data_IF_161820978605
#
_entry.id   IF_161820978605
#
_cell.length_a   1.000
_cell.length_b   1.000
_cell.length_c   1.000
_cell.angle_alpha   90.00
_cell.angle_beta   90.00
_cell.angle_gamma   90.00
#
_symmetry.space_group_name_H-M   'P 1'
#
loop_
_entity.id
_entity.type
_entity.pdbx_description
1 polymer ?
#
# COMPACT_ATOMS: atom_id res chain seq x y z
N UNK A 1 7.01 -6.60 -40.11
CA UNK A 1 7.86 -6.74 -38.74
C UNK A 1 8.28 -5.50 -38.54
N UNK A 2 8.46 -4.13 -39.08
CA UNK A 2 8.72 -3.12 -37.92
C UNK A 2 7.70 -2.18 -37.11
N UNK A 3 6.37 -2.55 -37.72
CA UNK A 3 5.04 -2.20 -36.62
C UNK A 3 4.68 -2.44 -35.84
N UNK A 4 4.88 -3.70 -35.49
CA UNK A 4 5.03 -4.95 -34.50
C UNK A 4 5.96 -4.38 -33.23
N UNK A 5 7.46 -3.94 -33.73
CA UNK A 5 8.20 -3.52 -33.24
C UNK A 5 7.83 -2.36 -32.29
N UNK A 6 7.21 -1.60 -33.26
CA UNK A 6 6.62 -0.01 -32.79
C UNK A 6 5.92 -0.05 -31.44
N UNK A 7 4.89 -1.32 -31.70
CA UNK A 7 4.27 -1.42 -30.36
C UNK A 7 4.62 -1.99 -29.34
N UNK A 8 5.30 -2.56 -29.34
CA UNK A 8 6.05 -3.18 -28.06
C UNK A 8 7.17 -2.15 -27.76
N UNK A 9 7.86 -1.58 -28.31
CA UNK A 9 8.89 -0.20 -27.84
C UNK A 9 7.76 0.78 -27.33
N UNK A 10 6.60 0.97 -27.75
CA UNK A 10 5.79 2.00 -26.86
C UNK A 10 5.54 1.56 -25.61
N UNK A 11 4.72 0.01 -25.13
CA UNK A 11 4.12 -0.42 -24.39
C UNK A 11 5.31 -0.27 -23.42
N UNK A 12 6.56 -0.65 -23.75
CA UNK A 12 7.89 -1.02 -22.40
C UNK A 12 8.01 0.32 -22.16
N UNK A 13 7.95 1.94 -22.75
CA UNK A 13 8.39 2.79 -22.55
C UNK A 13 7.47 3.13 -21.77
N UNK A 14 5.64 2.92 -21.85
CA UNK A 14 4.63 3.48 -20.75
C UNK A 14 4.66 2.69 -19.84
N UNK A 15 5.34 1.20 -19.85
CA UNK A 15 5.42 0.06 -18.36
C UNK A 15 6.22 1.04 -17.44
N UNK A 16 7.43 0.99 -17.95
CA UNK A 16 8.51 2.09 -17.48
C UNK A 16 8.07 3.53 -16.70
N UNK A 17 7.52 4.17 -17.45
CA UNK A 17 6.92 5.28 -17.07
C UNK A 17 6.37 4.95 -15.63
N UNK A 18 5.05 4.16 -15.92
CA UNK A 18 3.83 3.65 -14.71
C UNK A 18 4.90 3.16 -13.26
N UNK A 19 5.65 2.22 -13.71
CA UNK A 19 6.94 2.01 -12.51
C UNK A 19 7.63 2.67 -12.06
N UNK A 20 8.16 3.61 -12.30
CA UNK A 20 9.01 4.72 -11.66
C UNK A 20 8.02 5.72 -11.40
N UNK A 21 6.62 6.39 -11.70
CA UNK A 21 5.34 6.78 -11.04
C UNK A 21 5.05 6.13 -9.90
N UNK A 22 4.51 4.93 -9.93
CA UNK A 22 3.79 4.56 -8.67
C UNK A 22 5.80 4.06 -7.53
N UNK A 23 6.60 3.48 -8.30
CA UNK A 23 7.41 3.82 -7.20
C UNK A 23 7.82 5.25 -6.25
N UNK A 24 7.69 6.21 -6.58
CA UNK A 24 7.53 7.55 -6.50
C UNK A 24 6.57 8.23 -5.65
N UNK A 25 5.50 7.85 -6.17
CA UNK A 25 4.33 7.55 -5.08
C UNK A 25 4.69 7.01 -4.10
N UNK A 26 4.83 5.87 -4.22
CA UNK A 26 5.21 4.49 -2.85
C UNK A 26 6.34 4.99 -1.88
N UNK A 27 7.53 5.77 -2.13
CA UNK A 27 8.20 5.90 -1.52
C UNK A 27 8.26 7.57 -0.84
N UNK A 28 7.02 8.11 -1.49
CA UNK A 28 6.66 9.61 -0.98
C UNK A 28 5.55 9.16 0.16
N UNK A 29 4.67 8.33 -0.01
CA UNK A 29 3.79 7.71 0.78
C UNK A 29 4.56 7.26 2.02
N UNK A 30 5.36 6.36 1.89
CA UNK A 30 6.13 5.97 3.00
C UNK A 30 6.50 6.95 4.22
N UNK A 31 7.54 8.06 3.11
CA UNK A 31 8.47 9.23 4.26
C UNK A 31 7.53 10.49 4.46
N UNK A 32 6.36 10.40 4.08
CA UNK A 32 5.65 11.95 4.25
C UNK A 32 4.17 11.29 4.96
N UNK A 33 3.83 10.56 6.54
CA UNK A 33 2.89 10.59 7.09
C UNK A 33 1.72 11.03 6.73
N UNK A 34 1.36 12.50 7.04
CA UNK A 34 1.03 13.44 6.79
C UNK A 34 -0.15 13.30 5.27
N UNK A 35 0.20 12.93 4.26
CA UNK A 35 0.19 12.89 2.98
C UNK A 35 -0.40 11.21 2.16
N UNK A 36 0.28 10.27 3.56
CA UNK A 36 0.45 8.49 3.15
C UNK A 36 -0.34 8.51 2.70
N UNK A 37 -2.16 8.62 3.24
CA UNK A 37 -3.03 8.19 3.11
C UNK A 37 -3.18 8.83 1.23
N UNK A 38 -3.87 9.41 1.11
CA UNK A 38 -3.91 10.30 -0.43
C UNK A 38 -2.79 9.25 -0.94
N UNK A 39 -1.75 9.52 -0.88
CA UNK A 39 -0.80 8.72 -1.65
C UNK A 39 -0.47 7.57 -2.29
N UNK A 40 -0.89 6.73 -1.52
CA UNK A 40 -0.96 4.96 -0.74
C UNK A 40 -2.44 5.70 -2.45
N UNK A 41 -3.75 5.84 -1.80
CA UNK A 41 -4.26 5.67 -3.15
C UNK A 41 -4.44 6.12 -4.55
N UNK A 42 -2.83 6.95 -4.65
CA UNK A 42 -2.83 7.36 -5.80
C UNK A 42 -1.91 5.86 -6.54
N UNK A 43 -1.25 5.48 -5.94
CA UNK A 43 -0.47 4.01 -6.67
C UNK A 43 -1.02 3.29 -7.35
N UNK A 44 -2.05 2.60 -7.48
CA UNK A 44 -2.92 1.48 -8.32
C UNK A 44 -3.16 2.02 -9.41
N UNK A 45 -3.51 3.25 -9.47
CA UNK A 45 -3.61 4.10 -11.20
C UNK A 45 -3.20 4.21 -12.41
N UNK A 46 -1.47 4.28 -11.84
CA UNK A 46 -0.63 3.85 -12.92
C UNK A 46 -0.64 2.47 -13.16
N UNK A 47 -0.97 2.03 -12.27
CA UNK A 47 -0.78 0.47 -12.69
C UNK A 47 -2.41 -0.22 -13.49
N UNK A 48 -3.15 0.39 -13.13
CA UNK A 48 -4.70 0.60 -13.53
C UNK A 48 -4.17 1.10 -15.22
N UNK A 49 -4.15 2.24 -15.27
CA UNK A 49 -3.82 2.81 -16.74
C UNK A 49 -3.57 1.75 -17.77
N UNK A 50 -2.47 1.18 -17.16
CA UNK A 50 -1.18 0.72 -18.07
C UNK A 50 -1.92 -0.95 -18.35
N UNK A 51 -2.66 -1.56 -17.28
CA UNK A 51 -3.70 -2.44 -17.66
C UNK A 51 -4.52 -2.49 -18.78
N UNK A 52 -4.98 -1.13 -18.34
CA UNK A 52 -6.25 -0.65 -19.68
C UNK A 52 -5.92 -0.57 -20.84
N UNK A 53 -4.60 -0.18 -21.02
CA UNK A 53 -4.43 0.18 -22.21
C UNK A 53 -2.95 -0.93 -23.40
N UNK A 54 -2.23 -1.44 -22.60
CA UNK A 54 -1.44 -2.73 -22.88
C UNK A 54 -1.66 -3.82 -22.56
N UNK A 55 -2.63 -4.25 -21.73
CA UNK A 55 -3.00 -5.67 -21.29
C UNK A 55 -2.92 -5.75 -19.71
N UNK A 56 -3.20 -7.16 -18.97
CA UNK A 56 -2.92 -7.72 -18.19
C UNK A 56 -1.59 -7.97 -17.54
N UNK A 57 -1.11 -9.09 -18.57
CA UNK A 57 0.30 -8.83 -18.32
C UNK A 57 1.05 -8.12 -18.00
N UNK A 58 1.18 -6.58 -18.62
CA UNK A 58 2.25 -5.51 -18.99
C UNK A 58 1.57 -5.07 -17.46
N UNK A 59 0.43 -4.81 -16.70
CA UNK A 59 -0.09 -4.69 -15.33
C UNK A 59 1.00 -5.54 -14.11
N UNK A 60 0.55 -7.18 -14.31
CA UNK A 60 0.91 -7.85 -13.70
C UNK A 60 3.01 -7.65 -13.72
N UNK A 61 3.97 -7.73 -14.66
CA UNK A 61 4.99 -7.25 -14.94
C UNK A 61 5.10 -6.32 -14.01
N UNK A 62 4.78 -5.11 -14.32
CA UNK A 62 4.95 -3.67 -13.62
C UNK A 62 4.95 -3.73 -12.11
N UNK A 63 3.99 -4.30 -12.05
CA UNK A 63 3.52 -4.46 -10.37
C UNK A 63 4.51 -5.35 -9.51
N UNK A 64 5.02 -6.97 -10.24
CA UNK A 64 6.34 -7.49 -10.02
C UNK A 64 7.63 -6.37 -9.75
N UNK A 65 7.93 -5.64 -10.86
CA UNK A 65 8.92 -4.67 -11.03
C UNK A 65 8.47 -4.02 -10.37
N UNK A 66 7.31 -2.71 -9.25
CA UNK A 66 6.95 -1.98 -8.45
C UNK A 66 7.98 -2.87 -7.39
N UNK A 67 7.35 -3.80 -6.74
CA UNK A 67 7.37 -4.86 -5.19
C UNK A 67 8.86 -5.04 -5.83
N UNK A 68 9.83 -5.14 -6.70
CA UNK A 68 11.27 -5.37 -6.37
C UNK A 68 12.21 -4.40 -6.17
N UNK A 69 11.41 -2.70 -6.57
CA UNK A 69 12.21 -1.78 -6.66
C UNK A 69 12.11 -0.86 -5.12
N UNK A 70 10.48 -1.17 -4.59
CA UNK A 70 10.07 -0.91 -3.30
C UNK A 70 10.84 -1.74 -2.45
N UNK A 71 11.39 -3.05 -2.56
CA UNK A 71 12.01 -3.90 -1.76
C UNK A 71 13.44 -3.51 -1.56
N UNK A 72 13.90 -2.08 -2.26
CA UNK A 72 15.10 -1.53 -1.97
C UNK A 72 15.79 -0.80 -0.77
N UNK A 73 14.10 0.23 -1.33
CA UNK A 73 14.09 1.17 -0.16
C UNK A 73 13.06 0.92 1.38
N UNK A 74 12.32 -0.13 0.99
CA UNK A 74 11.54 -0.37 2.74
C UNK A 74 11.91 -1.46 2.88
N UNK A 75 12.53 -2.67 2.55
CA UNK A 75 13.16 -3.93 2.73
C UNK A 75 11.57 -5.12 1.88
N UNK A 76 12.32 -5.80 1.73
CA UNK A 76 11.21 -7.12 0.75
C UNK A 76 9.75 -7.44 1.53
N UNK A 77 10.00 -7.41 2.98
CA UNK A 77 8.43 -7.44 3.61
C UNK A 77 7.47 -6.40 3.63
N UNK A 78 7.74 -5.28 3.65
CA UNK A 78 7.09 -4.13 3.56
C UNK A 78 6.37 -4.20 2.29
N UNK A 79 7.93 -4.06 1.25
CA UNK A 79 7.39 -4.10 -0.32
C UNK A 79 6.30 -5.18 -0.62
N UNK A 80 6.23 -6.15 0.07
CA UNK A 80 5.39 -7.14 -0.36
C UNK A 80 3.85 -7.00 -0.14
N UNK A 81 3.99 -6.25 1.57
CA UNK A 81 2.33 -6.14 2.15
C UNK A 81 2.14 -4.77 1.22
N UNK A 82 3.18 -4.10 0.70
CA UNK A 82 2.21 -2.81 -0.25
C UNK A 82 1.75 -3.71 -1.35
N UNK A 83 2.68 -3.97 -2.02
CA UNK A 83 2.25 -4.54 -3.69
C UNK A 83 1.39 -5.60 -3.18
N UNK A 84 0.90 -6.30 -2.15
CA UNK A 84 -0.38 -7.16 -1.83
C UNK A 84 -1.53 -6.30 -2.32
N UNK A 85 -1.67 -4.67 -1.50
CA UNK A 85 -2.89 -4.39 -1.24
C UNK A 85 -2.72 -3.45 -2.84
N UNK A 86 -1.85 -2.56 -3.03
CA UNK A 86 -1.95 -1.84 -4.04
C UNK A 86 -1.98 -2.15 -5.45
N UNK A 87 -1.06 -3.26 -5.47
CA UNK A 87 -0.44 -3.80 -6.74
C UNK A 87 -1.40 -4.50 -7.20
N UNK A 88 -1.57 -5.62 -6.18
CA UNK A 88 -3.42 -6.37 -6.70
C UNK A 88 -4.24 -5.74 -6.76
N UNK A 89 -5.04 -4.27 -6.45
CA UNK A 89 -6.10 -3.72 -6.45
C UNK A 89 -5.70 -3.30 -8.03
N UNK A 90 -4.54 -2.27 -8.63
CA UNK A 90 -4.25 -1.66 -9.76
C UNK A 90 -4.17 -2.92 -11.13
N UNK A 91 -3.97 -3.73 -10.61
CA UNK A 91 -4.27 -5.00 -11.91
C UNK A 91 -5.69 -5.16 -11.61
N UNK A 92 -6.46 -5.56 -10.86
CA UNK A 92 -7.99 -5.50 -11.03
C UNK A 92 -8.38 -4.85 -11.49
N UNK A 93 -8.30 -2.99 -10.73
CA UNK A 93 -8.96 -1.83 -11.60
C UNK A 93 -8.63 -1.43 -13.20
N UNK A 94 -7.55 -2.40 -13.36
CA UNK A 94 -7.44 -2.65 -15.01
C UNK A 94 -8.05 -3.01 -15.77
N UNK A 95 -8.45 -4.43 -15.41
CA UNK A 95 -8.86 -5.83 -15.91
C UNK A 95 -10.36 -5.01 -15.95
N UNK A 96 -11.15 -4.44 -14.59
CA UNK A 96 -12.30 -4.15 -15.01
C UNK A 96 -12.53 -2.31 -15.95
N UNK A 97 -11.57 -2.16 -15.85
CA UNK A 97 -11.76 -1.12 -16.80
C UNK A 97 -11.50 -1.19 -18.30
N UNK A 98 -10.87 -2.08 -18.34
CA UNK A 98 -10.29 -2.96 -19.68
C UNK A 98 -11.99 -3.48 -20.49
N UNK A 99 -12.36 -4.66 -19.64
CA UNK A 99 -13.53 -4.97 -20.16
C UNK A 99 -15.20 -4.32 -19.85
N UNK A 100 -14.66 -2.71 -19.50
CA UNK A 100 -15.79 -1.64 -19.37
C UNK A 100 -16.93 -2.21 -17.80
N UNK A 101 -16.56 -2.96 -17.36
CA UNK A 101 -17.57 -3.33 -16.20
C UNK A 101 -17.92 -1.97 -15.47
N UNK A 102 -19.17 -2.21 -15.18
CA UNK A 102 -19.66 -1.15 -14.69
C UNK A 102 -19.33 -0.40 -13.35
N UNK A 103 -19.23 1.11 -12.42
CA UNK A 103 -18.63 1.62 -11.80
C UNK A 103 -19.08 0.28 -10.40
N UNK A 104 -20.43 0.46 -9.94
CA UNK A 104 -20.59 -0.03 -8.96
C UNK A 104 -19.98 -1.39 -8.88
N UNK A 105 -19.84 -2.11 -9.73
CA UNK A 105 -19.10 -3.33 -9.54
C UNK A 105 -17.41 -3.51 -9.75
N UNK A 106 -16.84 -2.31 -10.34
CA UNK A 106 -15.46 -2.01 -10.17
C UNK A 106 -15.25 -1.79 -8.93
N UNK A 107 -16.07 -0.89 -8.33
CA UNK A 107 -15.90 -0.98 -6.81
C UNK A 107 -16.27 -2.16 -5.48
N UNK A 108 -16.92 -2.85 -5.78
CA UNK A 108 -17.05 -4.33 -4.96
C UNK A 108 -16.04 -4.97 -5.25
N UNK A 109 -15.67 -5.14 -6.82
CA UNK A 109 -14.08 -5.85 -6.99
C UNK A 109 -13.02 -5.20 -5.99
N UNK A 110 -13.10 -3.71 -6.17
CA UNK A 110 -11.74 -3.55 -5.45
C UNK A 110 -12.12 -3.28 -4.03
N UNK A 111 -13.55 -3.31 -3.42
CA UNK A 111 -13.25 -3.36 -2.06
C UNK A 111 -13.02 -4.88 -1.39
N UNK A 112 -13.50 -6.21 -2.83
CA UNK A 112 -13.19 -7.26 -2.38
C UNK A 112 -11.85 -7.45 -2.34
N UNK A 113 -10.91 -7.21 -2.89
CA UNK A 113 -9.52 -7.14 -3.17
C UNK A 113 -8.63 -6.47 -1.64
N UNK A 114 -9.09 -5.31 -1.55
CA UNK A 114 -8.68 -4.72 -0.37
C UNK A 114 -8.99 -5.67 0.74
N UNK A 115 -10.46 -6.29 1.21
CA UNK A 115 -10.07 -6.89 2.28
C UNK A 115 -9.62 -8.68 1.97
N UNK A 116 -9.74 -8.67 0.93
CA UNK A 116 -8.51 -10.35 0.83
C UNK A 116 -7.24 -10.17 0.82
N UNK A 117 -6.68 -9.26 0.91
CA UNK A 117 -5.39 -8.82 0.60
C UNK A 117 -5.13 -8.05 2.53
N UNK A 118 -6.30 -7.70 3.05
CA UNK A 118 -6.23 -7.50 4.46
C UNK A 118 -5.81 -8.89 5.20
N UNK A 119 -6.95 -9.78 5.19
CA UNK A 119 -6.61 -10.64 5.44
C UNK A 119 -5.88 -11.55 5.42
N UNK A 120 -5.23 -11.54 3.98
CA UNK A 120 -3.77 -12.58 3.68
C UNK A 120 -2.84 -12.07 4.66
N UNK A 121 -2.73 -10.73 4.67
CA UNK A 121 -1.72 -10.04 5.48
C UNK A 121 -2.06 -10.63 6.85
N UNK A 122 -3.03 -10.21 7.14
CA UNK A 122 -2.90 -10.88 9.22
C UNK A 122 -2.75 -12.02 9.31
N UNK A 123 -3.00 -13.00 8.47
CA UNK A 123 -2.65 -14.60 7.97
C UNK A 123 -1.18 -14.79 7.81
N UNK A 124 -0.41 -14.25 6.67
CA UNK A 124 1.21 -13.45 6.78
C UNK A 124 1.72 -13.30 7.85
N UNK A 125 1.41 -12.54 8.79
CA UNK A 125 1.86 -11.59 9.97
C UNK A 125 1.60 -12.94 11.45
N UNK A 126 0.71 -13.53 10.96
CA UNK A 126 0.46 -14.54 12.02
C UNK A 126 1.64 -15.69 12.05
N UNK A 127 1.65 -16.12 10.76
CA UNK A 127 2.42 -17.77 10.39
C UNK A 127 4.24 -17.36 9.97
N UNK A 128 4.53 -16.37 9.12
CA UNK A 128 5.61 -15.69 8.74
C UNK A 128 6.47 -15.19 10.18
N UNK A 129 5.43 -13.87 10.85
CA UNK A 129 6.33 -12.90 11.17
C UNK A 129 6.34 -13.69 12.81
N UNK A 130 5.68 -14.67 12.99
CA UNK A 130 5.30 -15.06 14.70
C UNK A 130 4.56 -13.71 15.47
N UNK A 131 3.33 -12.96 14.89
CA UNK A 131 2.91 -11.92 15.77
C UNK A 131 1.39 -12.61 15.66
N UNK A 132 1.44 -12.40 16.97
CA UNK A 132 0.09 -12.95 17.50
C UNK A 132 -0.94 -12.11 16.91
N UNK A 133 -2.18 -12.77 16.66
CA UNK A 133 -3.25 -12.19 15.62
C UNK A 133 -4.00 -11.02 16.83
N UNK A 134 -3.39 -10.53 17.63
CA UNK A 134 -3.82 -9.15 18.29
C UNK A 134 -3.95 -7.91 17.60
N UNK A 135 -4.49 -7.86 17.15
CA UNK A 135 -4.96 -6.28 16.17
C UNK A 135 -5.41 -5.36 17.55
N UNK A 136 -6.03 -5.85 18.42
CA UNK A 136 -6.44 -4.78 19.58
C UNK A 136 -5.84 -5.23 20.92
N UNK A 137 -5.41 -6.07 21.06
CA UNK A 137 -4.05 -6.54 22.26
C UNK A 137 -3.54 -5.17 22.79
N UNK A 138 -3.61 -4.73 24.21
CA UNK A 138 -3.04 -4.03 25.05
C UNK A 138 -1.27 -3.80 24.47
N UNK A 139 -0.99 -4.74 24.45
CA UNK A 139 0.70 -4.86 23.78
C UNK A 139 0.97 -4.44 22.50
N UNK A 140 -0.01 -5.17 21.21
CA UNK A 140 0.37 -4.67 19.68
C UNK A 140 -0.54 -3.23 19.81
N UNK A 141 -0.86 -2.44 21.05
CA UNK A 141 -1.40 -0.84 20.68
C UNK A 141 -0.02 -0.32 21.22
N UNK A 142 0.91 -0.58 22.27
CA UNK A 142 1.67 -0.21 22.79
C UNK A 142 3.24 -0.64 22.27
N UNK A 143 3.21 -1.50 21.38
CA UNK A 143 4.12 -1.90 20.30
C UNK A 143 4.10 -0.87 18.95
N UNK A 144 2.80 -0.53 18.37
CA UNK A 144 2.47 0.24 17.72
C UNK A 144 3.01 2.21 17.66
N UNK A 145 2.21 2.38 19.33
CA UNK A 145 2.67 3.35 19.60
C UNK A 145 4.10 4.18 19.73
N UNK A 146 4.91 3.13 20.56
CA UNK A 146 6.29 2.64 20.17
C UNK A 146 7.11 3.11 18.79
N UNK A 147 6.66 2.40 17.80
CA UNK A 147 7.10 2.50 16.29
C UNK A 147 6.55 3.57 15.83
N UNK A 148 5.83 4.10 15.99
CA UNK A 148 5.16 5.46 15.75
C UNK A 148 5.84 6.93 16.43
N UNK A 149 6.20 6.33 17.28
CA UNK A 149 7.06 7.37 18.21
C UNK A 149 8.56 7.32 17.61
N UNK A 150 9.22 6.42 17.32
CA UNK A 150 10.12 6.07 16.77
C UNK A 150 10.40 6.59 15.39
N UNK A 151 9.46 6.69 14.91
CA UNK A 151 9.09 7.09 13.47
C UNK A 151 9.58 8.90 13.33
N UNK A 152 8.23 9.48 14.09
CA UNK A 152 8.36 10.57 14.26
C UNK A 152 10.01 11.28 15.03
N UNK A 153 10.44 10.57 15.62
CA UNK A 153 11.58 11.04 15.90
C UNK A 153 12.62 11.38 15.44
N UNK A 154 12.61 10.34 13.98
CA UNK A 154 13.37 10.44 12.69
C UNK A 154 13.57 11.89 12.19
N UNK A 155 12.18 12.04 11.85
CA UNK A 155 11.79 13.38 11.10
C UNK A 155 11.23 14.83 11.41
N UNK A 156 10.88 14.46 13.17
CA UNK A 156 10.80 15.90 14.08
C UNK A 156 11.94 15.64 15.16
N UNK A 157 12.07 17.28 15.45
CA UNK A 157 13.29 17.27 16.09
C UNK A 157 12.44 18.88 17.06
N UNK A 158 13.12 18.83 18.71
CA UNK A 158 12.65 19.93 19.51
C UNK A 158 10.93 20.04 19.46
N UNK A 159 10.00 21.07 19.99
CA UNK A 159 8.72 21.01 20.48
C UNK A 159 7.88 20.71 19.25
N UNK A 160 8.39 20.33 17.92
CA UNK A 160 7.02 19.73 16.80
C UNK A 160 7.44 18.32 17.43
N UNK A 161 8.46 17.75 17.92
CA UNK A 161 8.07 16.62 18.00
C UNK A 161 7.45 15.93 19.34
N UNK A 162 8.11 17.22 20.16
CA UNK A 162 7.10 16.66 21.47
C UNK A 162 5.38 16.81 20.90
N UNK A 163 4.79 18.02 20.42
CA UNK A 163 3.67 18.10 19.96
C UNK A 163 2.86 17.44 19.38
N UNK A 164 3.73 16.50 18.52
CA UNK A 164 3.21 15.21 17.47
C UNK A 164 3.37 14.12 18.69
N UNK A 165 4.15 14.16 19.59
CA UNK A 165 3.99 12.82 20.35
C UNK A 165 2.80 12.91 21.68
N UNK A 166 2.40 14.14 21.72
CA UNK A 166 1.16 14.15 22.19
C UNK A 166 -0.19 13.89 21.59
N UNK A 167 -0.08 14.09 20.71
CA UNK A 167 -1.34 13.94 19.34
C UNK A 167 -1.16 12.44 19.37
N UNK A 168 0.09 11.52 19.22
CA UNK A 168 -0.43 10.54 18.78
C UNK A 168 -0.89 9.76 20.42
N UNK A 169 -0.08 10.12 21.80
CA UNK A 169 -0.93 9.31 22.83
C UNK A 169 -2.04 10.10 22.97
N UNK A 170 -2.30 10.93 23.10
CA UNK A 170 -4.28 11.78 22.74
C UNK A 170 -4.98 10.75 22.58
N UNK A 171 -4.64 10.11 20.63
CA UNK A 171 -4.94 9.54 20.20
C UNK A 171 -5.48 8.05 20.21
N UNK A 172 -4.33 7.40 20.97
CA UNK A 172 -4.01 5.95 21.24
C UNK A 172 -5.03 5.54 22.33
N UNK A 173 -5.26 7.13 23.73
CA UNK A 173 -5.78 6.70 24.82
C UNK A 173 -7.08 7.36 24.10
N UNK A 174 -7.47 7.72 23.16
CA UNK A 174 -9.02 7.57 22.89
C UNK A 174 -9.11 6.45 21.95
N UNK A 175 -8.58 5.39 21.28
CA UNK A 175 -8.65 4.38 20.78
C UNK A 175 -8.54 3.29 21.94
N UNK A 176 -7.83 3.24 23.16
CA UNK A 176 -8.32 2.52 24.20
C UNK A 176 -9.67 2.47 25.06
N UNK A 177 -9.82 4.27 24.98
CA UNK A 177 -11.53 3.89 26.08
C UNK A 177 -12.58 3.24 24.71
N UNK A 178 -12.63 3.70 23.68
CA UNK A 178 -13.46 3.15 22.65
C UNK A 178 -13.69 1.77 22.33
N UNK A 179 -12.55 0.75 23.22
CA UNK A 179 -12.44 -0.89 23.09
C UNK A 179 -12.88 -1.54 24.11
N UNK A 180 -14.01 -2.39 24.01
CA UNK A 180 -14.92 -2.53 25.67
C UNK A 180 -13.49 -3.32 26.29
N UNK A 181 -13.70 -3.19 27.54
CA UNK A 181 -12.86 -3.90 28.72
C UNK A 181 -12.84 -5.84 28.65
N UNK A 182 -13.77 -6.24 27.88
CA UNK A 182 -14.25 -7.41 27.10
C UNK A 182 -12.78 -8.31 26.33
N UNK A 183 -12.27 -7.11 25.46
CA UNK A 183 -10.78 -8.05 24.63
C UNK A 183 -9.95 -7.28 25.47
N UNK A 184 -9.58 -7.11 26.30
CA UNK A 184 -8.48 -6.93 27.18
C UNK A 184 -8.12 -8.48 27.94
#
# INVERSE_FOLDING_TARGET
MDEYRAGETSAVVLAVKCTALAVVLSVIGFYMPLISLVVFLLIPLPIAYLGMKEGDSWSIIVTAGIMILDSVFFGFISAAFLCAIFGVLGVVLGICYRNKVPAAATLAAGAVVVLASWIGQAFAAMYILNVPPMIFGGEAMDSMERQMMAQMAQFYSGELLTQAQENVKQMMDSIRKSIPAATL
#
